data_IF_396024600070
#
_entry.id   IF_396024600070
#
_cell.length_a   1.000
_cell.length_b   1.000
_cell.length_c   1.000
_cell.angle_alpha   90.00
_cell.angle_beta   90.00
_cell.angle_gamma   90.00
#
_symmetry.space_group_name_H-M   'P 1'
#
loop_
_entity.id
_entity.type
_entity.pdbx_description
1 polymer ?
#
# COMPACT_ATOMS: atom_id res chain seq x y z
N UNK A 1 -15.21 10.88 -7.74
CA UNK A 1 -14.29 11.66 -7.87
C UNK A 1 -14.08 13.31 -6.59
N UNK A 2 -14.94 13.98 -6.67
CA UNK A 2 -14.63 15.04 -5.95
C UNK A 2 -14.50 14.87 -4.41
N UNK A 3 -15.14 13.72 -4.30
CA UNK A 3 -14.87 13.05 -2.34
C UNK A 3 -13.53 12.57 -2.84
N UNK A 4 -12.98 11.85 -3.66
CA UNK A 4 -11.42 11.69 -3.75
C UNK A 4 -10.62 13.06 -4.14
N UNK A 5 -11.10 13.26 -4.43
CA UNK A 5 -9.88 14.98 -4.41
C UNK A 5 -9.64 15.83 -3.47
N UNK A 6 -10.89 16.09 -2.11
CA UNK A 6 -11.37 16.65 -0.97
C UNK A 6 -10.64 15.29 0.07
N UNK A 7 -10.15 14.33 -0.03
CA UNK A 7 -9.67 13.38 0.62
C UNK A 7 -7.83 13.53 0.62
N UNK A 8 -7.48 14.21 -0.50
CA UNK A 8 -6.10 14.53 -0.72
C UNK A 8 -5.88 15.77 -0.42
N UNK A 9 -6.54 16.96 -1.05
CA UNK A 9 -6.15 17.86 -1.08
C UNK A 9 -6.37 18.81 0.52
N UNK A 10 -7.43 18.36 1.32
CA UNK A 10 -7.82 19.23 2.35
C UNK A 10 -6.98 18.51 3.55
N UNK A 11 -6.74 17.71 3.57
CA UNK A 11 -6.03 16.32 4.62
C UNK A 11 -4.15 16.70 4.27
N UNK A 12 -4.13 17.27 2.83
CA UNK A 12 -2.61 17.59 2.95
C UNK A 12 -1.68 18.90 3.43
N UNK A 13 -0.88 18.98 3.65
CA UNK A 13 0.26 20.21 4.27
C UNK A 13 -0.14 21.06 3.21
N UNK A 14 -0.32 21.05 2.36
CA UNK A 14 -0.60 22.19 1.07
C UNK A 14 -1.77 23.31 0.97
N UNK A 15 -1.66 24.61 1.12
CA UNK A 15 -2.33 25.38 1.16
C UNK A 15 -2.84 25.92 -0.61
N UNK A 16 -1.91 25.63 -1.63
CA UNK A 16 -2.31 25.14 -2.94
C UNK A 16 -1.85 24.04 -3.24
N UNK A 17 -2.41 23.55 -4.45
CA UNK A 17 -2.02 22.26 -5.22
C UNK A 17 -2.98 21.90 -6.31
N UNK A 18 -1.91 21.31 -7.30
CA UNK A 18 -2.77 20.62 -8.72
C UNK A 18 -3.43 19.40 -7.65
N UNK A 19 -4.63 18.92 -8.04
CA UNK A 19 -5.41 17.66 -7.58
C UNK A 19 -5.50 16.63 -8.75
N UNK A 20 -5.16 16.01 -8.51
CA UNK A 20 -5.30 14.69 -9.78
C UNK A 20 -5.90 13.47 -9.07
N UNK A 21 -7.30 13.10 -9.55
CA UNK A 21 -7.88 11.66 -9.05
C UNK A 21 -7.90 10.99 -10.03
N UNK A 22 -7.24 10.06 -10.45
CA UNK A 22 -7.06 8.50 -11.21
C UNK A 22 -7.68 7.59 -10.44
N UNK A 23 -8.87 6.82 -10.93
CA UNK A 23 -9.74 5.61 -10.47
C UNK A 23 -9.92 4.96 -11.53
N UNK A 24 -10.99 3.31 -11.05
CA UNK A 24 -11.68 2.69 -11.99
C UNK A 24 -12.86 3.39 -12.80
N UNK A 25 -13.35 3.99 -11.62
CA UNK A 25 -14.95 4.66 -12.43
C UNK A 25 -15.33 4.82 -11.42
N UNK A 26 -15.73 6.54 -11.15
CA UNK A 26 -17.24 6.64 -10.42
C UNK A 26 -18.13 8.14 -10.80
N UNK A 27 -19.54 8.08 -11.09
CA UNK A 27 -20.20 8.64 -11.15
C UNK A 27 -19.74 9.25 -12.83
N UNK A 28 -19.70 8.16 -13.77
CA UNK A 28 -19.30 8.17 -14.79
C UNK A 28 -18.03 8.99 -15.13
N UNK A 29 -16.81 9.01 -14.33
CA UNK A 29 -15.70 10.15 -14.63
C UNK A 29 -14.71 8.74 -13.91
N UNK A 30 -13.20 8.51 -14.61
CA UNK A 30 -12.26 8.24 -14.50
C UNK A 30 -11.43 8.48 -13.81
N UNK A 31 -11.20 10.14 -14.34
CA UNK A 31 -10.16 10.83 -13.57
C UNK A 31 -10.89 12.34 -13.86
N UNK A 32 -10.47 12.96 -12.70
CA UNK A 32 -10.87 14.18 -12.66
C UNK A 32 -9.59 15.04 -12.10
N UNK A 33 -9.24 16.23 -12.51
CA UNK A 33 -8.35 17.55 -12.44
C UNK A 33 -8.69 18.85 -11.64
N UNK A 34 -7.88 19.03 -11.21
CA UNK A 34 -8.56 20.03 -10.21
C UNK A 34 -7.55 20.89 -9.59
N UNK A 35 -7.86 22.20 -8.90
CA UNK A 35 -7.00 22.92 -8.47
C UNK A 35 -7.75 23.10 -6.83
N UNK A 36 -6.69 23.34 -5.41
CA UNK A 36 -7.26 23.30 -4.48
C UNK A 36 -6.68 24.44 -3.92
N UNK A 37 -7.55 25.58 -3.25
CA UNK A 37 -6.56 26.58 -2.86
C UNK A 37 -7.39 26.83 -1.35
N UNK A 38 -6.89 26.96 -0.19
CA UNK A 38 -7.26 27.14 1.15
C UNK A 38 -8.76 26.32 1.27
N UNK A 39 -9.89 26.64 1.74
CA UNK A 39 -10.77 26.05 1.51
C UNK A 39 -11.63 25.62 0.82
N UNK A 40 -11.41 25.93 -0.44
CA UNK A 40 -11.62 24.93 -1.83
C UNK A 40 -11.18 24.53 -2.91
N UNK A 41 -11.96 23.43 -3.60
CA UNK A 41 -11.26 23.17 -4.45
C UNK A 41 -12.17 23.65 -5.94
N UNK A 42 -11.56 23.63 -6.87
CA UNK A 42 -11.70 23.70 -8.36
C UNK A 42 -12.27 22.75 -9.59
N UNK A 43 -12.50 22.36 -9.54
CA UNK A 43 -12.44 21.23 -11.48
C UNK A 43 -12.58 21.73 -12.26
N UNK A 44 -11.42 21.47 -13.00
CA UNK A 44 -10.76 21.82 -14.44
C UNK A 44 -11.30 21.25 -15.63
N UNK A 45 -11.23 20.01 -15.20
CA UNK A 45 -11.74 18.99 -16.29
C UNK A 45 -11.71 17.04 -15.85
N UNK A 46 -12.18 16.63 -16.58
CA UNK A 46 -12.45 15.10 -16.37
C UNK A 46 -12.55 14.47 -17.58
N UNK A 47 -11.98 12.87 -17.17
CA UNK A 47 -12.02 11.77 -18.50
C UNK A 47 -13.53 10.92 -17.92
N UNK A 48 -14.34 11.05 -18.59
CA UNK A 48 -15.16 10.38 -18.90
C UNK A 48 -15.47 9.14 -18.72
N UNK A 49 -15.88 7.66 -18.60
CA UNK A 49 -16.23 6.64 -18.82
C UNK A 49 -16.63 6.64 -20.17
N UNK A 50 -16.07 5.42 -20.98
CA UNK A 50 -15.34 4.48 -21.04
C UNK A 50 -14.12 4.22 -21.21
N UNK A 51 -13.50 5.34 -20.92
CA UNK A 51 -11.89 5.40 -21.06
C UNK A 51 -11.00 5.24 -19.21
N UNK A 52 -10.33 4.71 -19.51
CA UNK A 52 -10.18 4.60 -17.66
C UNK A 52 -8.39 3.69 -17.52
N UNK A 53 -7.50 4.41 -17.03
CA UNK A 53 -6.38 3.87 -16.54
C UNK A 53 -6.49 2.69 -16.08
N UNK A 54 -7.62 2.65 -14.67
CA UNK A 54 -8.24 1.30 -13.88
C UNK A 54 -8.57 0.22 -14.73
N UNK A 55 -9.59 0.44 -16.22
CA UNK A 55 -9.64 -0.32 -16.86
C UNK A 55 -8.83 -1.00 -17.25
N UNK A 56 -8.11 -0.05 -17.56
CA UNK A 56 -6.50 -0.65 -18.23
C UNK A 56 -5.98 -1.62 -17.80
N UNK A 57 -5.85 -1.24 -16.09
CA UNK A 57 -4.41 -2.24 -15.89
C UNK A 57 -5.23 -3.27 -14.90
N UNK A 58 -6.68 -3.12 -14.58
CA UNK A 58 -7.47 -4.29 -14.49
C UNK A 58 -7.58 -4.93 -15.85
N UNK A 59 -7.47 -5.19 -16.87
CA UNK A 59 -7.71 -6.01 -17.60
C UNK A 59 -6.41 -6.54 -18.13
N UNK A 60 -5.31 -6.25 -18.28
CA UNK A 60 -3.85 -6.56 -18.27
C UNK A 60 -4.09 -7.82 -16.90
N UNK A 61 -4.29 -7.34 -15.60
CA UNK A 61 -4.17 -7.82 -14.27
C UNK A 61 -5.28 -9.70 -14.16
N UNK A 62 -6.48 -9.49 -15.29
CA UNK A 62 -7.56 -10.47 -15.29
C UNK A 62 -5.85 -11.16 -16.25
N UNK A 63 -5.85 -10.66 -17.95
CA UNK A 63 -5.32 -11.31 -18.61
C UNK A 63 -3.85 -12.16 -18.08
N UNK A 64 -3.24 -11.59 -17.12
CA UNK A 64 -1.99 -12.18 -16.44
C UNK A 64 -2.60 -13.06 -15.49
N UNK A 65 -4.00 -13.65 -15.44
CA UNK A 65 -4.12 -14.42 -14.58
C UNK A 65 -4.47 -14.66 -13.28
N UNK A 66 -4.65 -13.19 -13.07
CA UNK A 66 -4.98 -12.68 -11.86
C UNK A 66 -6.92 -11.81 -11.79
N UNK A 67 -7.35 -13.08 -11.27
CA UNK A 67 -8.96 -12.46 -11.93
C UNK A 67 -9.77 -11.63 -10.76
N UNK A 68 -8.95 -12.04 -9.60
CA UNK A 68 -10.13 -10.91 -8.18
C UNK A 68 -9.99 -9.33 -8.57
N UNK A 69 -11.08 -9.11 -8.17
CA UNK A 69 -11.30 -7.67 -8.07
C UNK A 69 -9.73 -7.26 -7.27
N UNK A 70 -9.19 -6.11 -7.26
CA UNK A 70 -8.25 -6.06 -6.07
C UNK A 70 -6.84 -6.63 -6.27
N UNK A 71 -6.30 -7.63 -7.12
CA UNK A 71 -5.40 -8.18 -7.45
C UNK A 71 -4.91 -7.20 -8.08
N UNK A 72 -4.90 -6.32 -8.63
CA UNK A 72 -3.53 -5.12 -9.51
C UNK A 72 -2.68 -4.68 -8.62
N UNK A 73 -2.14 -4.99 -7.22
CA UNK A 73 -1.10 -5.31 -6.47
C UNK A 73 -0.50 -5.95 -7.07
N UNK A 74 -0.21 -7.18 -7.67
CA UNK A 74 0.30 -8.40 -7.95
C UNK A 74 1.09 -7.73 -9.43
N UNK A 75 0.10 -7.46 -10.20
CA UNK A 75 0.90 -6.64 -11.18
C UNK A 75 2.14 -5.76 -11.13
N UNK A 76 1.93 -5.12 -10.12
CA UNK A 76 2.72 -4.31 -9.30
C UNK A 76 4.13 -5.15 -8.91
N UNK A 77 3.34 -5.99 -8.38
CA UNK A 77 4.35 -6.58 -7.60
C UNK A 77 5.67 -7.47 -8.75
N UNK A 78 4.93 -8.02 -9.53
CA UNK A 78 6.02 -9.09 -10.28
C UNK A 78 6.27 -8.06 -11.37
N UNK A 79 6.48 -6.92 -11.53
CA UNK A 79 6.95 -5.99 -13.10
C UNK A 79 8.26 -5.84 -12.60
N UNK A 80 8.88 -5.87 -11.57
CA UNK A 80 10.36 -5.94 -11.00
C UNK A 80 11.18 -7.27 -11.69
N UNK A 81 10.29 -8.49 -12.11
CA UNK A 81 10.68 -9.38 -12.65
C UNK A 81 10.79 -9.37 -14.14
N UNK A 82 10.81 -8.49 -14.56
CA UNK A 82 10.29 -8.59 -16.08
C UNK A 82 11.15 -7.29 -16.40
N UNK A 83 11.23 -6.89 -17.63
CA UNK A 83 11.66 -6.23 -18.65
C UNK A 83 10.55 -5.50 -19.91
N UNK A 84 10.38 -4.24 -19.62
CA UNK A 84 9.10 -3.67 -19.82
C UNK A 84 9.56 -3.34 -21.79
N UNK A 85 9.53 -4.60 -22.75
CA UNK A 85 9.38 -4.94 -23.83
C UNK A 85 8.49 -4.47 -24.85
N UNK A 86 7.22 -4.90 -24.31
CA UNK A 86 6.15 -4.48 -24.55
C UNK A 86 5.25 -3.51 -25.13
N UNK A 87 6.21 -2.23 -24.31
CA UNK A 87 5.79 -0.57 -24.03
C UNK A 87 4.95 -0.18 -25.25
N UNK A 88 5.70 -0.65 -26.54
CA UNK A 88 5.28 0.20 -28.05
C UNK A 88 3.86 -0.46 -28.30
N UNK A 89 3.57 -2.35 -28.05
CA UNK A 89 2.55 -2.73 -28.11
C UNK A 89 1.11 -1.97 -27.80
N UNK A 90 1.64 -1.57 -26.24
CA UNK A 90 0.82 -0.99 -25.79
C UNK A 90 -0.08 0.48 -25.87
N UNK A 91 0.87 1.04 -27.14
CA UNK A 91 0.73 2.08 -27.57
C UNK A 91 -1.03 1.74 -28.52
N UNK A 92 -0.68 0.84 -28.83
CA UNK A 92 -2.43 0.24 -30.09
C UNK A 92 -3.13 0.12 -29.18
N UNK A 93 -3.54 -0.10 -27.56
CA UNK A 93 -4.10 -0.13 -26.91
C UNK A 93 -4.75 1.08 -26.21
N UNK A 94 -3.82 1.84 -25.66
CA UNK A 94 -3.89 3.35 -25.45
C UNK A 94 -3.38 4.46 -25.99
N UNK A 95 -4.46 5.04 -26.86
CA UNK A 95 -4.48 6.22 -27.62
C UNK A 95 -3.91 7.43 -26.85
N UNK A 96 -3.06 8.03 -26.75
CA UNK A 96 -2.25 8.92 -26.42
C UNK A 96 -3.47 9.97 -27.01
N UNK A 97 -3.35 10.90 -26.24
CA UNK A 97 -4.39 12.43 -26.95
C UNK A 97 -3.15 13.75 -26.45
N UNK A 98 -3.43 14.68 -27.37
CA UNK A 98 -2.88 15.97 -26.93
C UNK A 98 -3.37 16.09 -25.32
N UNK A 99 -2.98 17.53 -24.74
CA UNK A 99 -3.29 17.75 -22.92
C UNK A 99 -3.22 16.70 -21.75
N UNK A 100 -1.81 15.45 -21.95
CA UNK A 100 -2.21 14.70 -21.30
C UNK A 100 -3.72 13.71 -21.57
N UNK A 101 -4.55 13.35 -22.28
CA UNK A 101 -5.59 13.06 -22.00
C UNK A 101 -5.03 11.32 -23.03
N UNK A 102 -5.84 10.55 -22.80
CA UNK A 102 -5.93 9.32 -23.30
C UNK A 102 -7.07 9.11 -23.92
N UNK A 103 -7.46 8.11 -25.07
CA UNK A 103 -8.76 6.93 -24.67
C UNK A 103 -7.94 5.64 -25.19
N UNK A 104 -8.72 4.59 -24.20
CA UNK A 104 -8.62 2.93 -24.34
C UNK A 104 -8.92 2.76 -25.76
N UNK A 105 -8.54 2.26 -27.16
CA UNK A 105 -8.58 1.95 -27.87
C UNK A 105 -9.91 0.47 -28.20
N UNK A 106 -11.17 1.16 -28.23
CA UNK A 106 -12.45 0.09 -28.21
C UNK A 106 -12.09 -1.58 -28.54
N UNK A 107 -11.07 -1.61 -29.52
CA UNK A 107 -11.09 -2.96 -30.34
C UNK A 107 -10.80 -3.86 -29.33
N UNK A 108 -9.84 -3.45 -28.32
CA UNK A 108 -9.27 -4.09 -27.06
C UNK A 108 -10.20 -4.66 -25.74
N UNK A 109 -11.48 -3.91 -25.52
CA UNK A 109 -11.91 -4.11 -24.52
C UNK A 109 -13.55 -4.48 -24.28
N UNK A 110 -14.02 -5.48 -23.71
CA UNK A 110 -15.53 -5.74 -23.99
C UNK A 110 -16.54 -4.35 -23.64
N UNK A 111 -15.80 -3.86 -22.63
CA UNK A 111 -16.91 -3.14 -21.63
C UNK A 111 -17.58 -1.39 -22.42
N UNK A 112 -16.99 -1.60 -24.36
CA UNK A 112 -17.08 -0.75 -25.28
C UNK A 112 -18.33 -0.90 -25.98
N UNK A 113 -18.53 -2.51 -26.14
CA UNK A 113 -19.76 -3.14 -26.62
C UNK A 113 -20.81 -3.90 -26.11
N UNK A 114 -20.56 -4.24 -24.88
CA UNK A 114 -20.96 -5.41 -24.43
C UNK A 114 -21.67 -5.30 -23.29
N UNK A 115 -21.21 -4.36 -22.72
CA UNK A 115 -20.83 -4.15 -20.96
C UNK A 115 -20.01 -5.37 -20.64
N UNK A 116 -19.95 -5.58 -19.38
CA UNK A 116 -19.76 -6.83 -18.32
C UNK A 116 -20.48 -7.37 -17.37
N UNK A 117 -20.61 -8.16 -16.91
CA UNK A 117 -21.45 -8.65 -16.29
C UNK A 117 -20.69 -8.65 -15.01
N UNK A 118 -21.39 -8.51 -13.58
CA UNK A 118 -20.93 -8.41 -12.46
C UNK A 118 -21.72 -9.43 -11.66
N UNK A 119 -21.08 -10.45 -10.93
CA UNK A 119 -22.10 -11.09 -10.28
C UNK A 119 -20.97 -10.75 -9.04
N UNK A 120 -22.16 -11.10 -7.57
CA UNK A 120 -21.71 -11.04 -6.23
C UNK A 120 -21.66 -12.07 -5.30
N UNK A 121 -20.93 -12.97 -5.45
CA UNK A 121 -20.62 -14.06 -4.29
C UNK A 121 -19.96 -13.96 -2.85
N UNK A 122 -20.24 -14.13 -1.76
CA UNK A 122 -19.90 -13.75 -0.82
C UNK A 122 -19.18 -12.46 -0.36
N UNK A 123 -20.18 -11.22 -1.18
CA UNK A 123 -19.77 -10.19 -0.65
C UNK A 123 -18.63 -9.62 -1.44
N UNK A 124 -17.73 -10.64 -2.45
CA UNK A 124 -17.26 -10.08 -3.18
C UNK A 124 -17.47 -9.85 -5.30
N UNK A 125 -16.89 -9.03 -5.33
CA UNK A 125 -17.53 -8.66 -7.47
C UNK A 125 -16.68 -9.59 -7.49
N UNK A 126 -17.60 -10.50 -8.50
CA UNK A 126 -16.41 -11.33 -9.55
C UNK A 126 -17.10 -10.62 -11.08
N UNK A 127 -15.93 -9.75 -11.70
CA UNK A 127 -16.21 -9.24 -13.34
C UNK A 127 -15.75 -10.55 -14.19
N UNK A 128 -16.51 -10.47 -15.12
CA UNK A 128 -16.01 -11.19 -16.27
C UNK A 128 -14.75 -10.11 -17.49
N UNK A 129 -14.32 -11.23 -18.00
CA UNK A 129 -12.56 -10.88 -18.82
C UNK A 129 -13.27 -9.75 -19.41
N UNK A 130 -12.47 -8.30 -19.36
CA UNK A 130 -12.46 -7.36 -19.93
C UNK A 130 -11.84 -7.04 -21.35
N UNK A 131 -11.12 -8.13 -21.50
CA UNK A 131 -9.99 -8.03 -22.76
C UNK A 131 -11.11 -8.79 -23.88
N UNK A 132 -11.17 -8.90 -25.05
CA UNK A 132 -11.71 -9.05 -26.52
C UNK A 132 -10.48 -10.14 -26.56
N UNK A 133 -11.11 -10.83 -27.73
CA UNK A 133 -10.46 -11.58 -28.88
C UNK A 133 -9.04 -11.26 -29.60
N UNK A 134 -9.16 -9.55 -29.80
CA UNK A 134 -8.28 -8.97 -30.47
C UNK A 134 -7.07 -8.67 -29.38
N UNK A 135 -7.27 -8.18 -28.13
CA UNK A 135 -6.36 -8.52 -27.24
C UNK A 135 -5.63 -10.20 -27.24
N UNK A 136 -6.42 -10.58 -27.33
CA UNK A 136 -5.60 -12.38 -27.31
C UNK A 136 -4.38 -12.33 -28.66
N UNK A 137 -5.22 -12.33 -29.64
CA UNK A 137 -4.53 -12.03 -31.01
C UNK A 137 -3.09 -11.31 -30.70
N UNK A 138 -3.04 -10.18 -30.05
CA UNK A 138 -2.28 -9.23 -29.93
C UNK A 138 -1.12 -9.36 -29.22
N UNK A 139 -1.28 -10.21 -27.55
CA UNK A 139 -0.37 -10.54 -26.74
C UNK A 139 -0.32 -12.38 -26.43
N UNK A 140 -1.08 -12.91 -26.69
CA UNK A 140 -1.35 -14.30 -26.97
C UNK A 140 -2.31 -15.25 -26.21
N UNK A 141 -2.21 -16.31 -25.77
CA UNK A 141 -3.22 -16.76 -25.07
C UNK A 141 -3.44 -16.03 -23.37
N UNK A 142 -4.25 -15.65 -22.70
CA UNK A 142 -4.62 -15.39 -21.34
C UNK A 142 -3.94 -16.59 -20.52
N UNK A 143 -3.28 -15.82 -19.03
CA UNK A 143 -2.54 -17.11 -18.39
C UNK A 143 -3.41 -18.02 -17.63
N UNK A 144 -3.49 -18.96 -17.43
CA UNK A 144 -4.49 -19.65 -16.66
C UNK A 144 -4.35 -19.79 -15.71
N UNK A 145 -5.36 -20.31 -14.17
CA UNK A 145 -4.25 -20.18 -12.87
C UNK A 145 -4.09 -21.52 -12.46
N UNK A 146 -3.11 -21.34 -12.23
CA UNK A 146 -2.00 -22.29 -11.44
C UNK A 146 -0.81 -22.84 -12.46
N UNK A 147 -0.85 -22.21 -13.75
CA UNK A 147 0.42 -22.39 -14.58
C UNK A 147 1.63 -21.99 -14.16
N UNK A 148 2.69 -22.03 -14.68
CA UNK A 148 4.02 -21.05 -14.05
C UNK A 148 3.79 -19.79 -14.63
N UNK A 149 4.55 -18.75 -14.31
CA UNK A 149 4.51 -17.63 -14.73
C UNK A 149 5.87 -17.29 -15.89
N UNK A 150 6.08 -17.05 -17.02
CA UNK A 150 6.67 -17.13 -17.91
C UNK A 150 6.98 -15.90 -17.97
N UNK A 151 8.23 -16.20 -18.92
CA UNK A 151 9.06 -14.44 -18.99
C UNK A 151 8.23 -13.74 -19.92
N UNK A 152 7.56 -13.96 -20.60
CA UNK A 152 6.76 -13.23 -21.80
C UNK A 152 5.81 -12.33 -20.67
N UNK A 153 4.79 -13.60 -19.45
CA UNK A 153 3.72 -12.64 -18.42
C UNK A 153 4.89 -11.43 -17.52
N UNK A 154 6.09 -11.66 -17.12
CA UNK A 154 6.61 -10.81 -16.63
C UNK A 154 7.30 -9.40 -17.15
N UNK A 155 7.56 -9.83 -18.70
CA UNK A 155 7.77 -8.69 -19.36
C UNK A 155 6.70 -7.86 -19.73
N UNK A 156 5.39 -8.41 -20.01
CA UNK A 156 4.11 -7.86 -20.06
C UNK A 156 3.86 -7.03 -18.72
N UNK A 157 3.85 -7.59 -17.50
CA UNK A 157 3.40 -6.91 -16.45
C UNK A 157 4.66 -5.67 -16.02
N UNK A 158 5.60 -5.91 -16.43
CA UNK A 158 7.09 -4.22 -16.44
C UNK A 158 6.10 -3.47 -17.22
N UNK A 159 5.65 -4.26 -19.05
CA UNK A 159 5.32 -2.50 -20.17
C UNK A 159 4.31 -2.41 -19.21
N UNK A 160 3.24 -3.12 -18.71
CA UNK A 160 2.04 -2.62 -18.42
C UNK A 160 2.35 -1.19 -17.03
N UNK A 161 3.36 -1.95 -16.08
CA UNK A 161 3.31 -1.17 -15.05
C UNK A 161 4.05 0.25 -15.63
N UNK A 162 5.11 -0.03 -16.32
CA UNK A 162 6.07 1.65 -17.27
C UNK A 162 4.84 1.95 -17.79
N UNK A 163 3.89 1.48 -18.85
CA UNK A 163 2.85 2.31 -19.43
C UNK A 163 1.93 3.69 -18.82
N UNK A 164 1.86 2.73 -17.36
CA UNK A 164 0.56 3.36 -16.50
C UNK A 164 1.48 4.95 -15.79
N UNK A 165 2.92 4.27 -15.69
CA UNK A 165 3.84 5.29 -15.13
C UNK A 165 3.55 6.60 -16.10
N UNK A 166 4.13 6.42 -17.24
CA UNK A 166 4.21 7.54 -18.44
C UNK A 166 2.25 7.95 -18.71
N UNK A 167 1.34 7.20 -18.47
CA UNK A 167 -0.05 7.90 -18.56
C UNK A 167 -0.29 8.93 -17.59
N UNK A 168 0.01 8.27 -15.72
CA UNK A 168 0.23 8.91 -14.98
C UNK A 168 1.14 10.46 -14.99
N UNK A 169 2.16 10.34 -15.74
CA UNK A 169 3.30 11.34 -16.01
C UNK A 169 2.78 12.06 -16.47
N UNK A 170 2.24 11.41 -17.76
CA UNK A 170 1.71 12.92 -18.87
C UNK A 170 0.32 13.50 -18.18
N UNK A 171 -0.37 13.16 -17.36
CA UNK A 171 -1.17 13.63 -16.86
C UNK A 171 -1.22 15.11 -15.55
N UNK A 172 0.30 14.43 -15.31
CA UNK A 172 0.65 15.49 -14.12
C UNK A 172 1.51 16.16 -14.68
N UNK A 173 1.98 15.87 -15.84
CA UNK A 173 2.67 17.68 -16.27
C UNK A 173 1.47 18.22 -17.16
N UNK A 174 0.82 18.17 -18.02
CA UNK A 174 -0.07 18.80 -18.21
C UNK A 174 -1.05 19.73 -17.14
N UNK A 175 -1.38 19.04 -16.26
CA UNK A 175 -2.04 19.10 -14.84
C UNK A 175 -1.02 20.74 -14.13
N UNK A 176 0.34 20.36 -14.52
CA UNK A 176 1.28 21.26 -14.19
C UNK A 176 1.44 22.55 -15.19
N UNK A 177 1.12 22.34 -16.33
CA UNK A 177 1.14 23.15 -17.43
C UNK A 177 -0.32 24.45 -17.52
N UNK A 178 -1.05 23.56 -17.04
CA UNK A 178 -2.45 24.51 -17.15
C UNK A 178 -2.34 25.13 -15.04
N UNK A 179 -1.47 24.87 -14.91
CA UNK A 179 -1.77 25.50 -12.89
C UNK A 179 -0.70 26.47 -12.35
N UNK A 180 0.87 25.83 -12.98
CA UNK A 180 1.82 26.28 -12.74
C UNK A 180 2.38 25.96 -11.43
N UNK A 181 1.63 25.37 -10.44
CA UNK A 181 1.25 24.83 -9.24
C UNK A 181 2.71 24.13 -8.44
N UNK A 182 3.33 24.10 -7.96
CA UNK A 182 4.26 23.38 -7.79
C UNK A 182 4.13 22.00 -6.56
N UNK A 183 2.76 22.10 -5.93
CA UNK A 183 2.10 20.86 -5.12
C UNK A 183 1.28 19.95 -6.14
N UNK A 184 1.89 18.79 -6.00
CA UNK A 184 0.43 17.88 -6.47
C UNK A 184 0.24 16.78 -5.59
N UNK A 185 -1.83 16.78 -5.29
CA UNK A 185 -1.74 15.69 -4.73
C UNK A 185 -3.05 15.11 -5.32
N UNK A 186 -2.83 13.66 -5.56
CA UNK A 186 -3.01 12.32 -6.06
C UNK A 186 -3.72 11.05 -5.55
N UNK A 187 -4.70 10.89 -5.87
CA UNK A 187 -6.00 9.97 -5.54
C UNK A 187 -6.56 9.39 -6.26
N UNK A 188 -7.61 8.38 -5.53
CA UNK A 188 -8.00 7.24 -6.46
C UNK A 188 -7.42 6.03 -6.26
N UNK A 189 -8.29 4.97 -6.89
CA UNK A 189 -8.00 3.83 -6.93
C UNK A 189 -6.37 3.50 -7.36
N UNK A 190 -5.98 4.02 -8.79
CA UNK A 190 -4.96 3.88 -9.47
C UNK A 190 -3.90 4.32 -8.79
N UNK A 191 -4.12 5.86 -7.81
CA UNK A 191 -3.24 6.40 -7.09
C UNK A 191 -2.38 5.96 -6.35
N UNK A 192 -2.68 4.75 -5.90
CA UNK A 192 -2.40 3.58 -4.95
C UNK A 192 -1.10 2.81 -5.57
N UNK A 193 -0.88 3.04 -6.49
CA UNK A 193 0.65 2.84 -7.30
C UNK A 193 1.93 3.37 -7.31
N UNK A 194 2.10 2.80 -5.68
CA UNK A 194 3.31 3.15 -4.86
C UNK A 194 4.33 3.49 -5.76
N UNK A 195 5.12 2.42 -6.85
CA UNK A 195 5.57 2.58 -7.76
C UNK A 195 5.88 3.79 -8.65
N UNK A 196 5.02 4.39 -9.16
CA UNK A 196 4.67 5.57 -9.95
C UNK A 196 5.03 6.73 -9.04
N UNK A 197 4.16 6.40 -7.85
CA UNK A 197 4.02 7.88 -7.23
C UNK A 197 5.55 8.27 -6.42
N UNK A 198 6.51 7.15 -6.45
CA UNK A 198 8.18 7.52 -5.77
C UNK A 198 8.74 8.18 -6.74
N UNK A 199 8.21 8.09 -8.09
CA UNK A 199 8.79 8.58 -9.70
C UNK A 199 8.44 9.82 -9.91
N UNK A 200 7.02 10.30 -9.36
CA UNK A 200 6.52 11.77 -9.68
C UNK A 200 7.23 13.15 -10.28
N UNK A 201 7.50 13.27 -8.62
CA UNK A 201 8.61 14.41 -8.43
C UNK A 201 9.82 14.21 -9.45
N UNK A 202 10.81 13.34 -9.78
CA UNK A 202 11.67 12.97 -10.65
C UNK A 202 11.16 12.93 -12.05
N UNK A 203 10.00 12.82 -12.46
CA UNK A 203 9.46 12.78 -14.06
C UNK A 203 8.46 13.95 -14.35
N UNK A 204 8.18 14.93 -13.40
CA UNK A 204 7.58 15.88 -13.95
C UNK A 204 7.73 17.19 -13.02
N UNK A 205 7.45 18.46 -13.33
CA UNK A 205 7.77 19.43 -12.91
C UNK A 205 7.23 19.90 -11.36
N UNK A 206 6.77 18.91 -10.60
CA UNK A 206 6.05 19.24 -9.32
C UNK A 206 7.21 18.98 -8.52
N UNK A 207 7.34 19.57 -7.13
CA UNK A 207 8.19 19.86 -6.27
C UNK A 207 7.93 18.74 -5.03
N UNK A 208 6.48 18.54 -5.03
CA UNK A 208 6.43 17.88 -4.03
C UNK A 208 4.71 17.09 -3.99
N UNK A 209 4.57 15.82 -4.07
CA UNK A 209 3.79 15.19 -3.41
C UNK A 209 3.21 14.68 -2.50
N UNK A 210 1.72 14.79 -2.37
CA UNK A 210 0.84 14.08 -1.43
C UNK A 210 0.09 12.97 -1.96
N UNK A 211 -0.37 11.83 -0.96
CA UNK A 211 -0.82 10.64 -1.21
C UNK A 211 -1.75 10.51 0.04
N UNK A 212 -2.82 10.94 0.02
CA UNK A 212 -3.37 9.93 1.59
C UNK A 212 -3.21 8.67 1.59
N UNK A 213 -3.35 8.10 2.67
CA UNK A 213 -2.88 6.95 3.50
C UNK A 213 -4.31 5.84 2.93
N UNK A 214 -5.45 6.19 2.37
CA UNK A 214 -6.59 5.42 1.94
C UNK A 214 -7.13 6.07 0.38
N UNK A 215 -6.09 6.15 -0.56
CA UNK A 215 -6.01 6.90 -1.60
C UNK A 215 -7.47 6.29 -3.04
N UNK A 216 -7.20 4.90 -2.14
CA UNK A 216 -8.74 4.35 -2.56
C UNK A 216 -9.93 4.60 -1.83
N UNK A 217 -11.64 4.26 -3.08
CA UNK A 217 -12.93 4.53 -2.13
C UNK A 217 -12.96 4.63 -0.68
N UNK A 218 -12.35 3.87 0.22
CA UNK A 218 -12.35 3.73 1.47
C UNK A 218 -12.07 5.43 2.05
N UNK A 219 -11.01 5.98 1.49
CA UNK A 219 -10.75 7.72 1.49
C UNK A 219 -12.01 8.56 0.90
N UNK A 220 -13.08 8.05 0.44
CA UNK A 220 -14.37 9.24 0.02
C UNK A 220 -15.23 9.13 0.91
N UNK A 221 -15.05 8.59 2.11
CA UNK A 221 -15.85 9.29 3.77
C UNK A 221 -15.29 10.28 4.22
N UNK A 222 -13.96 10.45 4.17
CA UNK A 222 -13.33 11.48 4.62
C UNK A 222 -13.16 12.36 3.97
N UNK A 223 -13.52 12.58 2.77
CA UNK A 223 -12.88 13.47 1.58
C UNK A 223 -14.43 14.33 1.87
N UNK A 224 -15.63 13.61 1.36
CA UNK A 224 -17.07 13.64 1.71
C UNK A 224 -17.52 14.28 2.66
N UNK A 225 -16.99 14.36 3.67
CA UNK A 225 -17.17 14.73 5.09
C UNK A 225 -16.16 16.40 5.25
N UNK A 226 -15.08 16.41 4.75
CA UNK A 226 -14.33 17.27 4.42
C UNK A 226 -14.69 18.77 3.29
N UNK A 227 -15.35 17.86 2.01
CA UNK A 227 -16.20 18.16 1.51
C UNK A 227 -16.97 19.23 1.66
N UNK A 228 -17.87 18.97 2.50
CA UNK A 228 -19.17 19.49 3.08
C UNK A 228 -18.78 20.42 4.13
N UNK A 229 -17.82 20.14 5.30
CA UNK A 229 -17.23 21.13 6.12
C UNK A 229 -16.65 22.22 5.25
N UNK A 230 -15.82 22.22 4.38
CA UNK A 230 -14.68 23.67 3.43
C UNK A 230 -15.57 23.94 2.52
N UNK A 231 -16.26 23.32 1.67
CA UNK A 231 -17.16 23.78 0.71
C UNK A 231 -18.18 24.20 1.14
N UNK A 232 -19.34 23.46 1.43
CA UNK A 232 -20.35 23.34 1.89
C UNK A 232 -20.68 24.73 3.03
N UNK A 233 -19.94 24.30 4.02
CA UNK A 233 -20.34 25.25 5.38
C UNK A 233 -19.30 26.75 5.50
N UNK A 234 -18.37 26.32 4.80
CA UNK A 234 -17.56 27.78 4.18
C UNK A 234 -16.40 27.56 5.62
N UNK A 235 -16.24 26.29 6.63
CA UNK A 235 -15.21 26.58 7.49
C UNK A 235 -13.83 26.75 7.03
N UNK A 236 -12.90 26.94 8.01
CA UNK A 236 -11.43 27.13 7.86
C UNK A 236 -11.06 25.50 7.74
N UNK A 237 -10.02 25.17 6.90
CA UNK A 237 -9.47 24.15 6.30
C UNK A 237 -8.76 23.80 8.62
N UNK A 238 -8.60 22.22 8.47
CA UNK A 238 -8.53 21.70 9.69
C UNK A 238 -7.07 21.50 9.55
N UNK A 239 -6.15 21.67 10.71
CA UNK A 239 -4.09 21.40 10.70
C UNK A 239 -4.32 20.37 9.89
N UNK A 240 -3.41 19.69 9.51
CA UNK A 240 -2.60 18.55 8.93
C UNK A 240 -2.39 17.94 9.93
N UNK A 241 -2.48 16.44 9.92
CA UNK A 241 -2.02 15.18 10.62
C UNK A 241 -1.19 14.44 9.95
N UNK A 242 -0.17 14.02 10.20
CA UNK A 242 0.94 12.96 9.64
C UNK A 242 0.21 11.91 9.71
N UNK A 243 -0.28 11.41 10.48
CA UNK A 243 -1.00 9.83 11.48
C UNK A 243 -2.22 9.54 10.51
N UNK A 244 -2.33 8.24 10.10
CA UNK A 244 -3.66 7.52 9.58
C UNK A 244 -3.92 6.55 10.77
N UNK A 245 -3.54 6.95 11.81
CA UNK A 245 -4.22 5.93 13.17
C UNK A 245 -5.40 6.94 13.28
N UNK A 246 -6.88 6.49 12.99
CA UNK A 246 -7.94 6.73 13.07
C UNK A 246 -9.16 5.41 13.40
N UNK A 247 -8.56 4.58 13.28
CA UNK A 247 -9.08 2.78 13.91
C UNK A 247 -9.48 3.00 15.18
N UNK A 248 -10.32 1.76 15.51
CA UNK A 248 -10.25 1.52 17.05
C UNK A 248 -9.17 1.42 17.90
N UNK A 249 -9.14 1.26 18.91
CA UNK A 249 -7.74 1.37 20.14
C UNK A 249 -8.49 0.01 21.31
N UNK A 250 -8.14 -0.72 22.16
CA UNK A 250 -7.98 -1.52 22.79
C UNK A 250 -7.35 -1.15 24.24
N UNK A 251 -7.59 -0.81 25.24
CA UNK A 251 -6.72 -0.45 26.70
C UNK A 251 -5.83 -2.36 26.98
N UNK A 252 -5.14 -2.39 27.39
CA UNK A 252 -4.17 -3.43 28.36
C UNK A 252 -5.20 -3.97 29.70
N UNK A 253 -6.00 -3.04 29.97
CA UNK A 253 -7.67 -4.34 30.75
C UNK A 253 -8.71 -4.86 29.79
N UNK A 254 -8.93 -4.62 28.66
CA UNK A 254 -10.10 -5.06 27.85
C UNK A 254 -9.31 -6.18 27.91
N UNK A 255 -7.53 -5.88 26.89
CA UNK A 255 -7.12 -7.18 26.56
C UNK A 255 -6.80 -8.10 27.30
N UNK A 256 -6.60 -8.02 28.55
CA UNK A 256 -6.42 -9.21 29.83
C UNK A 256 -7.13 -9.69 29.90
N UNK A 257 -8.47 -8.83 30.80
CA UNK A 257 -9.92 -9.30 30.62
C UNK A 257 -10.49 -10.46 29.26
N UNK A 258 -9.98 -10.09 28.39
CA UNK A 258 -10.33 -10.85 27.09
C UNK A 258 -9.31 -12.60 27.33
N UNK A 259 -8.25 -11.96 27.49
CA UNK A 259 -7.23 -13.38 27.29
C UNK A 259 -7.42 -13.90 28.56
N UNK A 260 -7.90 -13.57 29.96
CA UNK A 260 -7.85 -14.58 30.89
C UNK A 260 -9.21 -15.12 30.71
N UNK A 261 -10.56 -14.56 29.90
CA UNK A 261 -11.84 -15.37 29.77
C UNK A 261 -11.48 -16.28 28.31
N UNK A 262 -10.81 -16.10 27.80
CA UNK A 262 -9.98 -17.42 26.75
C UNK A 262 -9.26 -18.25 27.51
N UNK A 263 -8.71 -18.46 28.51
CA UNK A 263 -7.31 -19.11 28.99
C UNK A 263 -6.23 -18.83 28.64
N UNK A 264 -5.63 -17.77 27.88
CA UNK A 264 -4.79 -17.69 27.07
C UNK A 264 -3.76 -17.45 28.18
N UNK A 265 -2.49 -18.00 28.17
CA UNK A 265 -1.76 -17.68 28.88
C UNK A 265 -0.62 -16.35 28.33
N UNK A 266 0.00 -15.69 29.28
CA UNK A 266 0.19 -14.18 28.67
C UNK A 266 1.42 -14.16 30.21
N UNK A 267 2.19 -12.93 29.46
CA UNK A 267 3.22 -12.10 30.49
C UNK A 267 2.79 -10.41 30.19
N UNK A 268 2.63 -9.98 31.26
CA UNK A 268 2.12 -8.60 31.23
C UNK A 268 3.78 -7.80 31.14
N UNK A 269 3.83 -6.66 30.74
CA UNK A 269 5.01 -5.67 30.96
C UNK A 269 4.67 -4.47 31.62
N UNK A 270 5.43 -3.88 32.86
CA UNK A 270 4.94 -2.71 33.50
C UNK A 270 5.95 -1.40 32.67
N UNK A 271 6.87 -1.91 32.02
CA UNK A 271 8.14 -1.10 31.48
C UNK A 271 8.08 -1.30 29.95
N UNK A 272 7.63 0.09 29.25
CA UNK A 272 7.98 -0.13 27.71
C UNK A 272 9.44 -0.77 27.13
N UNK A 273 10.74 -0.57 27.49
CA UNK A 273 11.83 -0.81 27.44
C UNK A 273 12.35 -2.29 28.00
N UNK A 274 11.66 -2.87 28.78
CA UNK A 274 11.56 -4.11 28.92
C UNK A 274 11.04 -4.91 28.19
N UNK A 275 9.88 -4.53 27.62
CA UNK A 275 9.20 -5.40 26.10
C UNK A 275 9.51 -4.87 24.84
N UNK A 276 10.40 -3.76 24.22
CA UNK A 276 11.49 -3.68 23.30
C UNK A 276 12.64 -4.83 23.47
N UNK A 277 13.40 -4.85 24.79
CA UNK A 277 13.92 -5.72 25.10
C UNK A 277 13.45 -7.65 24.40
N UNK A 278 12.42 -7.56 25.05
CA UNK A 278 12.08 -8.79 24.90
C UNK A 278 11.87 -9.25 23.00
N UNK A 279 11.35 -7.88 22.96
CA UNK A 279 10.56 -7.90 21.22
C UNK A 279 11.72 -8.22 20.39
N UNK A 280 12.80 -7.70 20.65
CA UNK A 280 13.85 -7.01 19.83
C UNK A 280 14.84 -8.32 20.09
N UNK A 281 14.99 -9.51 20.79
CA UNK A 281 15.30 -10.49 21.61
C UNK A 281 14.51 -11.76 20.11
N UNK A 282 13.66 -11.39 20.05
CA UNK A 282 12.73 -12.31 19.45
C UNK A 282 13.06 -12.34 17.98
N UNK A 283 12.78 -10.69 17.36
CA UNK A 283 13.25 -10.37 16.09
C UNK A 283 14.40 -11.04 15.38
N UNK A 284 16.09 -10.40 16.34
CA UNK A 284 17.68 -11.08 16.35
C UNK A 284 17.57 -12.41 16.44
N UNK A 285 16.72 -13.18 16.64
CA UNK A 285 16.60 -14.58 17.05
C UNK A 285 15.48 -15.37 15.25
N UNK A 286 15.28 -14.57 14.61
CA UNK A 286 14.57 -15.11 13.64
C UNK A 286 13.22 -15.30 13.86
N UNK A 287 12.40 -14.93 14.95
CA UNK A 287 10.87 -14.75 15.26
C UNK A 287 10.30 -13.45 14.27
N UNK A 288 9.13 -14.49 14.80
CA UNK A 288 7.95 -13.41 13.36
C UNK A 288 6.94 -12.92 14.48
N UNK A 289 6.76 -11.77 14.83
CA UNK A 289 6.31 -10.75 15.85
C UNK A 289 4.63 -9.98 15.04
N UNK A 290 3.59 -10.54 15.72
CA UNK A 290 2.58 -9.81 15.76
C UNK A 290 2.56 -8.64 16.42
N UNK A 291 2.40 -7.58 16.07
CA UNK A 291 2.62 -6.44 16.82
C UNK A 291 0.72 -5.86 16.57
N UNK A 292 0.43 -5.25 17.90
CA UNK A 292 -0.54 -4.90 17.81
C UNK A 292 -0.70 -3.63 19.03
N UNK A 293 -1.12 -2.73 18.76
CA UNK A 293 -0.68 -0.92 19.37
C UNK A 293 -1.69 -0.19 19.01
N UNK A 294 -2.12 0.65 20.26
CA UNK A 294 -2.88 1.99 20.09
C UNK A 294 -4.19 2.31 19.06
N UNK A 295 -4.10 2.72 18.41
CA UNK A 295 -5.31 3.07 17.48
C UNK A 295 -4.98 2.18 16.35
N UNK A 296 -6.01 1.65 15.13
CA UNK A 296 -5.73 0.73 14.11
C UNK A 296 -5.42 1.99 13.36
N UNK A 297 -4.69 1.85 12.17
CA UNK A 297 -4.25 2.86 10.93
C UNK A 297 -5.54 2.60 10.10
N UNK A 298 -6.20 3.79 9.49
CA UNK A 298 -6.77 3.81 8.05
C UNK A 298 -6.05 3.50 7.01
N UNK A 299 -6.89 2.86 6.24
CA UNK A 299 -5.93 2.29 4.47
C UNK A 299 -5.63 0.79 4.61
N UNK A 300 -5.01 0.72 3.50
CA UNK A 300 -4.88 -0.94 3.18
C UNK A 300 -3.20 -1.27 3.54
N UNK A 301 -2.64 -0.42 4.72
CA UNK A 301 -1.12 -0.45 4.71
C UNK A 301 -1.16 -0.90 6.22
N UNK A 302 -0.39 -1.92 6.61
CA UNK A 302 -0.09 -1.99 8.13
C UNK A 302 1.25 -0.67 8.18
N UNK A 303 1.27 0.24 9.20
CA UNK A 303 2.09 1.36 9.42
C UNK A 303 2.18 1.34 10.83
N UNK A 304 2.80 -0.34 11.51
CA UNK A 304 3.18 -0.12 12.74
C UNK A 304 2.40 -0.46 13.96
N UNK A 305 1.22 -0.23 13.92
CA UNK A 305 -0.04 -0.35 14.89
C UNK A 305 -1.06 -1.91 14.57
N UNK A 306 -0.98 -2.36 13.42
CA UNK A 306 -1.31 -3.68 13.10
C UNK A 306 -0.58 -4.72 12.29
N UNK A 307 0.74 -4.96 12.65
CA UNK A 307 1.58 -5.27 12.02
C UNK A 307 2.17 -6.39 12.00
N UNK A 308 2.79 -7.52 11.33
CA UNK A 308 3.61 -8.45 11.27
C UNK A 308 5.20 -7.74 11.07
N UNK A 309 6.09 -7.52 12.05
CA UNK A 309 7.36 -7.42 12.20
C UNK A 309 8.56 -8.81 12.37
N UNK A 310 9.23 -8.00 11.23
CA UNK A 310 10.39 -9.30 11.30
C UNK A 310 11.98 -8.37 11.25
N UNK A 311 12.88 -9.14 11.42
CA UNK A 311 14.66 -8.84 11.15
C UNK A 311 14.87 -8.73 9.91
N UNK A 312 15.19 -7.66 9.18
CA UNK A 312 14.97 -6.94 7.47
C UNK A 312 16.56 -7.80 7.11
N UNK A 313 17.28 -7.71 8.15
CA UNK A 313 18.85 -8.46 7.44
C UNK A 313 18.75 -9.80 6.81
N UNK A 314 17.81 -10.82 7.27
CA UNK A 314 17.35 -12.49 7.08
C UNK A 314 17.26 -12.28 5.32
N UNK A 315 18.39 -13.08 4.88
CA UNK A 315 17.94 -13.73 3.46
C UNK A 315 16.69 -14.09 2.94
N UNK A 316 16.14 -15.32 4.40
CA UNK A 316 15.59 -16.36 3.80
C UNK A 316 13.81 -15.89 4.81
N UNK A 317 13.69 -14.42 4.85
CA UNK A 317 12.44 -13.64 5.50
C UNK A 317 11.20 -14.00 4.57
N UNK A 318 11.72 -13.94 3.25
CA UNK A 318 10.51 -13.98 2.75
C UNK A 318 10.09 -15.43 2.59
N UNK A 319 10.91 -16.71 2.58
CA UNK A 319 10.56 -18.11 2.90
C UNK A 319 9.92 -18.21 4.35
N UNK A 320 10.75 -17.77 5.06
CA UNK A 320 10.22 -17.88 6.66
C UNK A 320 8.60 -17.61 6.82
N UNK A 321 8.24 -16.24 6.40
CA UNK A 321 7.22 -15.66 5.98
C UNK A 321 6.24 -16.30 5.44
N UNK A 322 6.34 -17.00 3.91
CA UNK A 322 5.31 -18.03 3.68
C UNK A 322 4.86 -19.09 4.15
N UNK A 323 6.39 -20.18 4.53
CA UNK A 323 5.94 -21.16 5.42
C UNK A 323 4.93 -20.72 6.93
N UNK A 324 5.20 -19.79 7.55
CA UNK A 324 4.67 -19.16 8.91
C UNK A 324 3.48 -18.64 8.38
N UNK A 325 2.73 -18.01 7.96
CA UNK A 325 1.92 -17.11 7.47
C UNK A 325 1.14 -16.77 6.20
N UNK A 326 1.91 -16.20 5.11
CA UNK A 326 1.22 -15.83 4.13
C UNK A 326 1.31 -16.78 3.07
N UNK A 327 1.45 -17.78 3.01
CA UNK A 327 0.83 -18.78 1.78
C UNK A 327 0.76 -17.90 0.17
N UNK A 328 1.42 -16.95 0.07
CA UNK A 328 1.38 -16.24 -1.21
C UNK A 328 2.48 -16.25 -2.21
N UNK A 329 2.08 -16.02 -2.94
CA UNK A 329 2.87 -15.68 -4.43
C UNK A 329 4.42 -15.40 -4.39
N UNK A 330 5.85 -15.83 -4.51
CA UNK A 330 7.01 -15.85 -4.30
C UNK A 330 7.67 -14.30 -4.69
N UNK A 331 6.70 -13.66 -5.55
CA UNK A 331 6.59 -11.98 -5.92
C UNK A 331 6.60 -10.64 -5.45
N UNK A 332 5.56 -11.20 -4.20
CA UNK A 332 5.18 -10.61 -3.37
C UNK A 332 6.00 -9.77 -2.21
N UNK A 333 6.45 -8.14 -2.66
CA UNK A 333 7.49 -7.83 -1.75
C UNK A 333 6.85 -7.48 -0.46
N UNK A 334 8.08 -7.33 0.75
CA UNK A 334 7.92 -6.57 1.67
C UNK A 334 8.51 -4.99 1.74
N UNK A 335 7.87 -4.60 3.08
CA UNK A 335 7.84 -2.96 3.13
C UNK A 335 9.15 -2.78 4.28
N UNK A 336 9.88 -2.23 3.90
CA UNK A 336 10.84 -1.24 5.64
C UNK A 336 9.93 -0.24 5.77
N UNK A 337 10.44 -0.61 7.26
CA UNK A 337 9.81 0.99 8.38
C UNK A 337 11.11 1.22 8.54
N UNK A 338 11.51 2.52 8.26
CA UNK A 338 12.65 3.02 8.78
C UNK A 338 12.72 4.30 9.57
N UNK A 339 13.42 3.98 10.81
CA UNK A 339 13.39 5.57 11.67
C UNK A 339 13.90 6.70 10.46
N UNK A 340 13.57 7.95 10.59
CA UNK A 340 13.26 9.02 9.64
C UNK A 340 14.64 9.67 9.38
N UNK A 341 15.38 9.80 10.58
CA UNK A 341 16.52 10.10 10.41
C UNK A 341 18.00 9.80 9.69
N UNK A 342 17.39 8.04 9.63
CA UNK A 342 18.47 7.56 8.56
C UNK A 342 18.01 7.55 7.32
N UNK A 343 17.40 7.97 7.19
CA UNK A 343 16.35 7.48 5.76
C UNK A 343 17.46 7.92 4.00
N UNK A 344 18.04 8.91 4.67
CA UNK A 344 19.44 9.31 3.66
C UNK A 344 20.66 8.35 3.36
N UNK A 345 20.74 7.45 4.42
CA UNK A 345 21.37 6.88 4.10
C UNK A 345 21.00 5.33 3.41
N UNK A 346 20.04 5.23 3.82
CA UNK A 346 19.87 3.69 2.88
C UNK A 346 18.75 3.85 1.63
N UNK A 347 18.39 5.06 1.05
CA UNK A 347 17.28 5.53 -0.07
C UNK A 347 18.24 6.36 -0.50
N UNK A 348 18.13 6.61 -1.86
CA UNK A 348 18.71 7.57 -3.09
C UNK A 348 17.81 8.78 -2.99
N UNK A 349 16.55 8.42 -2.57
CA UNK A 349 15.56 9.40 -2.58
C UNK A 349 15.25 9.48 -1.10
N UNK A 350 15.64 11.33 -0.65
CA UNK A 350 14.85 11.42 0.67
C UNK A 350 13.79 12.22 0.58
N UNK A 351 12.51 11.87 1.21
CA UNK A 351 11.20 12.14 1.50
C UNK A 351 10.19 11.86 2.64
N UNK A 352 9.39 12.41 3.41
CA UNK A 352 8.56 11.86 4.19
C UNK A 352 7.34 10.83 3.72
N UNK A 353 7.36 9.65 4.52
CA UNK A 353 6.65 8.63 3.41
C UNK A 353 5.78 7.68 4.35
N UNK A 354 5.38 8.81 5.39
CA UNK A 354 4.32 7.93 6.32
C UNK A 354 3.47 6.47 6.28
N UNK A 355 3.42 6.17 4.74
CA UNK A 355 1.69 5.77 4.58
C UNK A 355 1.90 4.34 3.62
N UNK A 356 3.18 3.91 3.57
CA UNK A 356 3.73 3.14 2.28
C UNK A 356 3.33 3.72 1.02
N UNK A 357 3.57 4.64 0.60
CA UNK A 357 2.56 5.13 -0.53
C UNK A 357 3.29 5.52 -1.94
N UNK A 358 5.28 5.35 -1.50
CA UNK A 358 6.36 5.70 -2.30
C UNK A 358 7.03 4.13 -2.79
N UNK A 359 7.72 3.98 -3.45
CA UNK A 359 8.71 2.98 -3.76
C UNK A 359 10.17 3.43 -3.72
N UNK A 360 11.18 3.69 -3.30
CA UNK A 360 12.10 4.62 -3.82
C UNK A 360 13.45 3.01 -3.84
N UNK A 361 14.60 3.66 -4.43
CA UNK A 361 15.67 3.05 -4.81
C UNK A 361 16.74 2.87 -3.38
N UNK A 362 16.60 1.73 -2.89
CA UNK A 362 17.80 1.55 -2.01
C UNK A 362 18.91 1.33 -2.41
N UNK A 363 19.94 2.14 -2.15
CA UNK A 363 21.03 2.03 -2.06
C UNK A 363 21.83 0.93 -2.37
N UNK A 364 22.91 0.77 -3.28
CA UNK A 364 23.57 -0.82 -3.40
C UNK A 364 24.13 -1.42 -2.61
N UNK A 365 24.93 -0.34 -1.34
CA UNK A 365 25.90 -0.92 -0.19
C UNK A 365 24.81 -1.20 1.13
N UNK A 366 23.59 -1.17 0.93
CA UNK A 366 22.25 -1.58 1.48
C UNK A 366 22.07 -2.77 1.78
N UNK A 367 21.56 -3.21 -0.06
CA UNK A 367 21.27 -4.60 -0.44
C UNK A 367 21.59 -5.60 0.60
N UNK A 368 22.70 -5.87 1.11
CA UNK A 368 23.28 -6.97 1.57
C UNK A 368 22.77 -6.82 3.04
N UNK A 369 22.75 -5.47 3.41
CA UNK A 369 22.59 -5.04 4.64
C UNK A 369 20.70 -5.37 5.57
N UNK A 370 19.93 -5.26 4.14
CA UNK A 370 18.67 -5.71 4.58
C UNK A 370 17.62 -6.26 3.69
N UNK A 371 18.38 -7.18 3.03
CA UNK A 371 18.20 -8.31 1.90
C UNK A 371 16.47 -8.32 1.62
N UNK A 372 15.54 -8.55 3.12
CA UNK A 372 14.06 -8.89 3.60
C UNK A 372 13.23 -8.02 2.74
N UNK A 373 13.71 -7.00 2.47
CA UNK A 373 12.73 -5.59 2.65
C UNK A 373 13.32 -5.13 0.86
N UNK A 374 14.33 -5.80 0.53
CA UNK A 374 15.38 -4.99 -0.71
C UNK A 374 14.09 -5.81 -2.10
N UNK A 375 13.37 -5.61 -3.22
CA UNK A 375 12.90 -5.99 -4.02
C UNK A 375 14.49 -6.20 -5.36
N UNK A 376 13.69 -7.60 -6.20
CA UNK A 376 14.65 -7.84 -6.96
C UNK A 376 15.69 -6.74 -8.06
N UNK A 377 15.14 -5.79 -8.06
CA UNK A 377 15.42 -4.48 -8.56
C UNK A 377 15.97 -3.50 -7.97
N UNK A 378 16.16 -3.94 -6.80
CA UNK A 378 17.04 -2.83 -5.29
C UNK A 378 16.26 -2.03 -4.99
N UNK A 379 14.36 -1.43 -5.14
CA UNK A 379 13.66 -0.64 -4.52
C UNK A 379 13.30 -1.42 -3.02
N UNK A 380 12.88 -0.57 -2.73
CA UNK A 380 11.92 -0.79 -1.35
C UNK A 380 10.53 0.10 -1.07
N UNK A 381 8.99 -0.25 -1.27
CA UNK A 381 8.35 0.46 -0.73
C UNK A 381 8.52 0.86 1.18
N UNK A 382 9.21 2.29 1.43
CA UNK A 382 9.36 2.78 2.09
C UNK A 382 8.06 3.15 2.96
N UNK A 383 8.46 3.04 4.21
CA UNK A 383 7.25 3.71 5.69
C UNK A 383 8.79 4.61 6.60
N UNK A 384 8.22 6.13 6.37
CA UNK A 384 9.15 7.06 7.13
C UNK A 384 8.82 6.48 8.44
N UNK A 385 9.29 6.55 10.16
CA UNK A 385 8.90 6.60 10.98
C UNK A 385 9.50 7.61 12.07
N UNK A 386 8.36 8.81 12.18
CA UNK A 386 8.59 9.78 13.04
C UNK A 386 7.99 9.79 14.33
N UNK A 387 8.84 10.10 15.30
CA UNK A 387 9.13 10.07 16.74
C UNK A 387 7.65 10.87 17.28
N UNK A 388 7.16 11.56 16.66
CA UNK A 388 6.31 12.58 16.51
C UNK A 388 4.51 11.79 16.22
N UNK A 389 4.77 10.98 15.24
CA UNK A 389 3.56 10.48 14.80
C UNK A 389 3.49 9.17 15.31
N UNK A 390 4.65 8.03 15.50
CA UNK A 390 4.61 6.59 16.23
C UNK A 390 5.75 6.67 17.44
N UNK A 391 5.71 7.15 18.38
CA UNK A 391 6.57 7.13 19.33
C UNK A 391 6.83 5.71 19.64
N UNK A 392 5.59 4.98 19.53
CA UNK A 392 6.10 3.78 20.24
C UNK A 392 6.67 2.46 19.70
N UNK A 393 6.55 3.30 18.14
CA UNK A 393 6.80 2.35 16.98
C UNK A 393 8.31 2.59 16.80
N UNK A 394 8.76 3.62 17.00
CA UNK A 394 9.71 4.46 16.77
C UNK A 394 10.92 3.95 17.71
N UNK A 395 10.40 3.87 18.98
CA UNK A 395 11.48 3.03 20.19
C UNK A 395 11.57 1.92 19.98
N UNK A 396 10.72 1.13 19.11
CA UNK A 396 10.94 -0.53 18.95
C UNK A 396 11.91 -0.44 18.35
N UNK A 397 11.96 0.15 16.98
CA UNK A 397 12.81 0.29 15.82
C UNK A 397 14.05 0.79 16.76
N UNK A 398 14.13 1.56 16.91
CA UNK A 398 15.11 2.36 17.87
C UNK A 398 16.32 1.49 18.63
N UNK A 399 15.60 0.22 19.52
CA UNK A 399 15.77 -0.51 20.25
C UNK A 399 16.47 -1.94 19.56
N UNK A 400 15.64 -1.70 18.26
CA UNK A 400 16.35 -2.97 17.38
C UNK A 400 18.20 -2.70 16.64
N UNK A 401 18.29 -1.13 16.51
CA UNK A 401 19.14 -0.26 15.73
C UNK A 401 19.96 -0.63 17.00
N UNK A 402 19.95 -0.32 17.72
CA UNK A 402 20.73 -0.48 18.78
C UNK A 402 21.69 -1.39 19.20
N UNK A 403 20.89 -2.69 19.08
CA UNK A 403 21.27 -4.20 18.95
C UNK A 403 21.73 -4.42 17.80
N UNK A 404 21.35 -3.88 16.30
CA UNK A 404 22.09 -4.72 15.39
C UNK A 404 22.51 -3.75 13.97
N UNK A 405 22.87 -2.39 14.57
CA UNK A 405 23.20 -1.35 13.80
C UNK A 405 22.36 -0.71 12.44
N UNK A 406 21.21 -1.65 12.14
CA UNK A 406 20.03 -1.45 11.00
C UNK A 406 19.03 -0.66 11.56
N UNK A 407 18.46 0.65 11.25
CA UNK A 407 17.90 1.47 12.06
C UNK A 407 15.96 0.93 10.97
N UNK A 408 15.99 -0.24 10.52
CA UNK A 408 15.17 -0.69 9.87
C UNK A 408 14.17 -1.79 10.06
N UNK A 409 13.32 -2.29 10.17
CA UNK A 409 12.20 -3.13 10.19
C UNK A 409 11.61 -3.82 9.04
N UNK A 410 11.57 -4.96 8.96
CA UNK A 410 10.31 -5.22 8.05
C UNK A 410 9.09 -5.41 8.50
N UNK A 411 8.02 -4.56 7.88
CA UNK A 411 6.81 -4.33 7.85
C UNK A 411 5.96 -5.25 6.90
N UNK A 412 5.23 -5.81 7.56
CA UNK A 412 4.02 -6.31 6.38
C UNK A 412 2.65 -6.59 7.01
N UNK A 413 1.28 -6.32 6.17
CA UNK A 413 0.08 -6.44 6.82
C UNK A 413 -0.47 -7.29 7.82
N UNK A 414 -0.45 -7.57 9.10
CA UNK A 414 -1.34 -8.30 9.97
C UNK A 414 -2.44 -9.06 10.05
N UNK A 415 -2.16 -9.70 8.64
CA UNK A 415 -2.97 -11.06 8.48
C UNK A 415 -2.57 -12.51 7.56
N UNK A 416 -3.17 -13.62 6.86
CA UNK A 416 -3.04 -14.23 6.46
C UNK A 416 -3.40 -13.95 5.36
N UNK A 417 -4.84 -14.21 4.80
CA UNK A 417 -5.59 -13.86 3.60
C UNK A 417 -7.40 -13.29 4.07
N UNK A 418 -7.32 -11.75 4.95
CA UNK A 418 -8.53 -11.60 5.66
C UNK A 418 -8.29 -9.95 5.25
N UNK A 419 -9.02 -9.13 5.99
CA UNK A 419 -9.09 -7.43 6.25
C UNK A 419 -7.77 -8.07 7.55
N UNK A 420 -7.23 -6.53 7.34
CA UNK A 420 -5.58 -6.51 8.57
C UNK A 420 -6.81 -6.37 9.80
N UNK A 421 -6.55 -7.20 10.59
CA UNK A 421 -6.80 -7.66 12.35
C UNK A 421 -6.86 -6.16 12.69
N UNK A 422 -8.24 -6.33 13.60
CA UNK A 422 -8.61 -4.84 14.40
C UNK A 422 -8.76 -4.78 15.45
N UNK A 423 -9.17 -6.18 16.04
CA UNK A 423 -9.55 -6.73 17.61
C UNK A 423 -8.53 -7.34 18.09
N UNK A 424 -8.21 -7.52 19.15
CA UNK A 424 -7.64 -8.15 20.14
C UNK A 424 -8.08 -9.71 20.10
N UNK A 425 -9.81 -10.05 19.40
CA UNK A 425 -9.99 -10.75 18.90
C UNK A 425 -8.89 -11.96 17.55
N UNK A 426 -9.10 -10.99 16.78
CA UNK A 426 -8.33 -11.28 15.59
C UNK A 426 -7.10 -11.19 15.58
N UNK A 427 -6.74 -10.40 16.16
CA UNK A 427 -5.08 -10.52 16.49
C UNK A 427 -4.68 -12.05 17.41
N UNK A 428 -5.68 -12.26 18.22
CA UNK A 428 -5.51 -13.65 18.31
C UNK A 428 -5.14 -15.17 17.41
N UNK A 429 -6.73 -14.52 17.11
CA UNK A 429 -6.97 -15.93 16.04
C UNK A 429 -5.57 -16.00 14.93
N UNK A 430 -5.90 -14.95 14.59
CA UNK A 430 -4.85 -15.11 13.53
C UNK A 430 -3.27 -15.68 13.86
N UNK A 431 -2.62 -15.32 15.38
CA UNK A 431 -1.89 -15.67 15.84
C UNK A 431 -1.82 -16.87 16.03
N UNK A 432 -2.83 -17.98 16.64
CA UNK A 432 -2.83 -18.75 16.68
C UNK A 432 -3.23 -19.67 15.40
N UNK A 433 -3.87 -19.50 14.55
CA UNK A 433 -3.57 -20.37 13.31
C UNK A 433 -2.50 -20.35 12.21
N UNK A 434 -1.55 -19.23 12.60
CA UNK A 434 -0.30 -19.34 11.90
C UNK A 434 0.68 -19.78 13.22
N UNK A 435 2.18 -19.54 12.54
CA UNK A 435 3.20 -20.20 13.12
C UNK A 435 4.05 -18.69 13.59
N UNK A 436 3.53 -17.85 14.00
CA UNK A 436 4.17 -16.57 14.51
C UNK A 436 4.77 -16.98 16.25
N UNK A 437 5.85 -16.51 16.03
CA UNK A 437 6.87 -16.96 17.20
C UNK A 437 6.69 -15.86 18.72
N UNK A 438 5.47 -14.87 18.50
CA UNK A 438 5.11 -14.39 19.20
C UNK A 438 3.81 -13.34 18.85
N UNK A 439 3.08 -12.86 19.94
CA UNK A 439 2.12 -11.54 19.45
C UNK A 439 2.20 -10.60 20.95
N UNK A 440 2.60 -9.53 20.41
CA UNK A 440 2.03 -8.16 21.22
C UNK A 440 1.18 -7.68 21.07
N UNK A 441 0.46 -7.66 22.63
CA UNK A 441 -1.14 -6.89 22.35
C UNK A 441 -1.11 -5.64 23.32
N UNK A 442 -0.65 -4.68 23.07
CA UNK A 442 -0.09 -3.30 23.97
C UNK A 442 0.95 -3.90 24.77
N UNK A 443 1.06 -4.03 25.86
CA UNK A 443 1.92 -4.35 27.09
C UNK A 443 1.72 -5.55 27.44
N UNK A 444 1.41 -6.66 26.42
CA UNK A 444 1.18 -7.98 26.91
C UNK A 444 1.43 -8.80 26.05
N UNK A 445 2.49 -9.41 25.82
CA UNK A 445 3.36 -10.74 25.27
C UNK A 445 2.49 -12.34 25.41
N UNK A 446 1.94 -12.85 24.43
CA UNK A 446 1.51 -14.28 24.21
C UNK A 446 3.30 -14.87 23.42
N UNK A 447 3.60 -15.83 23.91
CA UNK A 447 4.91 -16.53 23.07
C UNK A 447 4.45 -17.92 23.22
N UNK A 448 4.87 -18.27 21.73
CA UNK A 448 5.05 -19.91 21.31
C UNK A 448 6.33 -20.40 21.81
N UNK A 449 6.23 -21.49 22.19
CA UNK A 449 7.21 -22.16 22.63
C UNK A 449 6.76 -24.05 22.01
N UNK A 450 7.70 -24.05 20.49
CA UNK A 450 7.12 -25.17 20.26
C UNK A 450 5.50 -25.63 19.73
N UNK A 451 4.54 -26.17 19.82
CA UNK A 451 3.10 -26.45 19.18
C UNK A 451 2.40 -25.58 20.40
N UNK A 452 3.07 -25.43 21.79
CA UNK A 452 1.96 -24.70 23.01
C UNK A 452 2.37 -23.15 23.20
N UNK A 453 1.37 -22.60 23.52
CA UNK A 453 1.35 -21.02 24.51
C UNK A 453 2.47 -21.18 25.62
N UNK A 454 3.27 -20.10 26.02
CA UNK A 454 3.99 -20.13 27.39
C UNK A 454 3.38 -18.46 27.82
N UNK A 455 3.08 -18.95 29.03
CA UNK A 455 2.94 -18.02 30.04
C UNK A 455 4.59 -17.42 31.30
N UNK A 456 3.56 -16.98 32.02
CA UNK A 456 5.17 -16.04 32.97
C UNK A 456 6.41 -17.01 33.22
N UNK A 457 6.27 -17.86 33.60
CA UNK A 457 7.40 -18.72 34.09
C UNK A 457 7.70 -19.74 33.19
N UNK A 458 7.27 -19.93 32.10
CA UNK A 458 7.35 -20.98 30.69
C UNK A 458 6.51 -22.21 31.11
N UNK A 459 5.56 -21.78 31.69
CA UNK A 459 4.34 -22.93 32.19
C UNK A 459 3.26 -23.14 30.85
N UNK A 460 2.83 -24.06 30.47
CA UNK A 460 2.09 -24.04 29.15
C UNK A 460 1.47 -23.69 29.09
#
# INVERSE_FOLDING_TARGET
HRSHMASAFFASPFEESAILSIDGMGDFTSTMRGVGRGNKIEVLDSVSYPHSIGIFYTTFTQYLGFPHYGDEYKVMGLSPYGKPTLVEELHDVVIRKNKGLFELNPKYFRHFKEGVNMSWEGGSPHVDPLFTEALIAKFGPPRQKGEPLSEHHKNLAASVQRYTEELIFGLARYLHEQTGLPNLCITGGVAQNSVANGKVVENTPFEKLYVPPAGHDGGTSVGSALYFYHHKLNKPRLPFRHWAYTGVRFSPEEIEAYLKKRNIPYKKYQNDEELYEVVTDCLVKAGVVGWFQGRAEFGPRALGNRSIIVDPRRQDAKALLNEKIKKRESFRPFAPSILKEFTAEYFEQVDEVPYMEKVFRIRPEKHPVIPAVTHVDGTGRLQTVDPSVAPRYYRLIRKFHEKTGVPVLLNTSFNENEPIVNSPEHALECFLRTKMDMLVLENIIIHRNGNGLVGENGAP
#
